data_IF_321916055442
#
_entry.id   IF_321916055442
#
_cell.length_a   1.000
_cell.length_b   1.000
_cell.length_c   1.000
_cell.angle_alpha   90.00
_cell.angle_beta   90.00
_cell.angle_gamma   90.00
#
_symmetry.space_group_name_H-M   'P 1'
#
loop_
_entity.id
_entity.type
_entity.pdbx_description
1 polymer ?
#
# COMPACT_ATOMS: atom_id res chain seq x y z
N UNK A 1 -5.37 40.96 28.01
CA UNK A 1 -5.45 38.91 28.80
C UNK A 1 -5.15 38.35 26.94
N UNK A 2 -4.46 37.73 26.73
CA UNK A 2 -4.71 36.81 25.43
C UNK A 2 -5.31 36.17 25.82
N UNK A 3 -6.01 35.30 25.02
CA UNK A 3 -6.82 34.50 25.12
C UNK A 3 -5.49 33.41 24.38
N UNK A 4 -5.55 32.40 25.62
CA UNK A 4 -4.06 31.48 24.82
C UNK A 4 -5.41 30.39 24.28
N UNK A 5 -4.59 30.42 22.89
CA UNK A 5 -5.77 29.31 22.39
C UNK A 5 -5.35 28.34 22.51
N UNK A 6 -6.61 27.47 22.61
CA UNK A 6 -6.57 26.30 23.53
C UNK A 6 -6.90 25.10 22.21
N UNK A 7 -5.45 25.03 22.06
CA UNK A 7 -4.96 23.85 21.00
C UNK A 7 -3.99 23.92 20.89
N UNK A 8 -2.66 23.57 21.34
CA UNK A 8 -1.33 23.23 20.95
C UNK A 8 -1.53 22.10 20.16
N UNK A 9 -1.25 21.49 18.99
CA UNK A 9 -1.26 20.91 18.22
C UNK A 9 0.07 19.94 19.06
N UNK A 10 -0.06 19.02 19.46
CA UNK A 10 0.90 18.40 20.70
C UNK A 10 1.57 17.28 19.51
N UNK A 11 2.61 17.57 18.32
CA UNK A 11 3.31 16.96 17.71
C UNK A 11 4.68 16.48 18.63
N UNK A 12 4.57 15.37 17.92
CA UNK A 12 5.67 14.17 18.86
C UNK A 12 7.01 13.61 17.54
N UNK A 13 7.98 13.94 17.93
CA UNK A 13 9.24 13.43 16.85
C UNK A 13 9.54 11.89 16.95
N UNK A 14 9.13 10.88 16.45
CA UNK A 14 9.29 9.75 16.25
C UNK A 14 10.62 9.57 15.21
N UNK A 15 11.70 8.58 16.01
CA UNK A 15 12.64 7.94 14.91
C UNK A 15 12.21 6.38 14.19
N UNK A 16 12.08 6.52 12.98
CA UNK A 16 11.45 4.60 12.44
C UNK A 16 12.90 4.85 11.07
N UNK A 17 12.99 3.02 11.43
CA UNK A 17 13.72 2.62 10.29
C UNK A 17 13.30 1.47 9.59
N UNK A 18 13.73 1.44 8.31
CA UNK A 18 13.38 0.21 7.31
C UNK A 18 14.56 0.65 6.47
N UNK A 19 14.49 -0.88 5.71
CA UNK A 19 15.21 -0.88 4.46
C UNK A 19 14.99 -0.32 3.06
N UNK A 20 16.40 0.06 2.28
CA UNK A 20 16.13 0.52 1.31
C UNK A 20 16.27 -0.52 0.32
N UNK A 21 16.00 0.01 -1.28
CA UNK A 21 16.13 -1.60 -2.11
C UNK A 21 17.38 -2.16 -2.35
N UNK A 22 18.42 -1.53 -1.72
CA UNK A 22 19.74 -1.64 -1.64
C UNK A 22 20.00 -2.64 -0.39
N UNK A 23 19.09 -2.67 0.31
CA UNK A 23 19.11 -3.41 1.76
C UNK A 23 20.03 -2.84 2.92
N UNK A 24 20.25 -1.77 2.39
CA UNK A 24 21.16 -0.57 3.47
C UNK A 24 19.55 -0.23 4.51
N UNK A 25 20.15 -0.05 5.58
CA UNK A 25 18.87 0.60 6.85
C UNK A 25 19.29 2.16 6.80
N UNK A 26 18.04 2.79 6.91
CA UNK A 26 17.30 4.28 6.48
C UNK A 26 16.63 4.99 7.91
N UNK A 27 17.54 5.26 8.05
CA UNK A 27 16.85 5.88 10.02
C UNK A 27 16.06 7.13 9.41
N UNK A 28 15.05 7.49 10.21
CA UNK A 28 14.66 8.62 9.60
C UNK A 28 13.51 9.43 10.60
N UNK A 29 14.05 10.67 10.86
CA UNK A 29 12.83 11.64 12.25
C UNK A 29 11.86 11.62 11.17
N UNK A 30 10.27 11.46 11.74
CA UNK A 30 9.30 11.75 11.08
C UNK A 30 8.49 12.51 12.45
N UNK A 31 7.42 13.43 12.29
CA UNK A 31 6.80 14.40 13.00
C UNK A 31 5.52 14.31 12.81
N UNK A 32 4.90 13.76 14.17
CA UNK A 32 3.58 12.90 14.12
C UNK A 32 2.52 13.95 14.75
N UNK A 33 1.69 14.58 14.26
CA UNK A 33 0.68 15.41 15.05
C UNK A 33 -0.60 14.75 15.44
N UNK A 34 -1.10 15.49 16.80
CA UNK A 34 -2.33 14.61 17.33
C UNK A 34 -3.10 15.26 16.67
N UNK A 35 -4.63 14.34 15.78
CA UNK A 35 -5.79 14.75 15.20
C UNK A 35 -6.55 15.21 16.08
N UNK A 36 -7.30 15.53 15.71
CA UNK A 36 -8.67 15.99 16.33
C UNK A 36 -9.68 14.34 16.56
N UNK A 37 -10.60 14.54 17.63
CA UNK A 37 -11.38 13.03 17.54
C UNK A 37 -11.95 12.24 16.56
N UNK A 38 -12.48 13.54 16.30
CA UNK A 38 -13.46 13.30 14.83
C UNK A 38 -12.63 12.48 13.73
N UNK A 39 -11.37 12.65 13.38
CA UNK A 39 -10.92 12.26 12.27
C UNK A 39 -9.97 10.95 12.97
N UNK A 40 -10.07 10.48 14.30
CA UNK A 40 -9.85 9.23 14.79
C UNK A 40 -10.88 8.18 14.46
N UNK A 41 -12.10 8.97 14.90
CA UNK A 41 -13.38 7.64 14.65
C UNK A 41 -13.32 7.55 13.04
N UNK A 42 -13.27 8.58 12.32
CA UNK A 42 -13.21 8.06 11.05
C UNK A 42 -12.16 7.24 10.72
N UNK A 43 -11.14 7.17 11.15
CA UNK A 43 -10.16 6.09 10.63
C UNK A 43 -10.58 4.98 11.01
N UNK A 44 -10.96 5.15 12.24
CA UNK A 44 -11.69 3.61 12.88
C UNK A 44 -12.60 2.84 12.15
N UNK A 45 -13.40 4.12 11.81
CA UNK A 45 -14.37 3.45 11.26
C UNK A 45 -14.28 3.22 9.59
N UNK A 46 -13.30 3.97 8.84
CA UNK A 46 -13.01 3.31 7.37
C UNK A 46 -12.32 1.50 7.32
N UNK A 47 -11.43 1.60 8.81
CA UNK A 47 -10.85 0.47 8.86
C UNK A 47 -12.10 -0.63 8.95
N UNK A 48 -12.82 -0.41 9.79
CA UNK A 48 -14.04 -1.40 10.78
C UNK A 48 -15.02 -1.75 9.17
N UNK A 49 -14.89 -1.38 8.07
CA UNK A 49 -16.02 -1.15 7.10
C UNK A 49 -15.84 -2.73 6.48
N UNK A 50 -17.34 -3.30 6.52
CA UNK A 50 -17.23 -5.02 6.66
C UNK A 50 -17.32 -5.17 4.32
N UNK A 51 -17.01 -6.07 3.98
CA UNK A 51 -17.83 -6.14 3.17
C UNK A 51 -16.73 -5.69 1.99
N UNK A 52 -16.72 -6.57 0.63
CA UNK A 52 -16.36 -5.92 -0.62
C UNK A 52 -14.72 -5.50 -0.67
N UNK A 53 -14.47 -5.09 -2.12
CA UNK A 53 -13.17 -3.94 -2.10
C UNK A 53 -12.86 -3.43 -1.12
N UNK A 54 -12.11 -2.98 0.28
CA UNK A 54 -11.98 -1.93 1.03
C UNK A 54 -11.07 -0.81 0.77
N UNK A 55 -11.18 0.38 0.15
CA UNK A 55 -10.26 1.65 -0.09
C UNK A 55 -9.44 2.03 1.35
N UNK A 56 -8.88 1.42 1.44
CA UNK A 56 -7.46 1.26 2.56
C UNK A 56 -6.35 2.49 2.21
N UNK A 57 -6.51 2.79 0.82
CA UNK A 57 -6.44 4.57 0.33
C UNK A 57 -6.45 5.04 0.77
N UNK A 58 -8.11 5.62 1.20
CA UNK A 58 -8.20 6.62 1.83
C UNK A 58 -7.92 7.12 3.41
N UNK A 59 -7.49 5.68 4.41
CA UNK A 59 -6.78 5.72 5.26
C UNK A 59 -5.97 6.03 5.37
N UNK A 60 -4.91 5.72 4.38
CA UNK A 60 -3.33 6.20 4.74
C UNK A 60 -3.29 7.30 4.12
N UNK A 61 -4.60 7.96 2.38
CA UNK A 61 -4.37 9.34 2.57
C UNK A 61 -4.69 10.27 3.69
N UNK A 62 -5.96 10.03 4.83
CA UNK A 62 -6.04 10.36 6.00
C UNK A 62 -4.75 10.83 6.49
N UNK A 63 -3.88 10.11 7.48
CA UNK A 63 -3.12 9.31 8.15
C UNK A 63 -1.42 10.71 7.41
N UNK A 64 -1.42 10.84 6.51
CA UNK A 64 -0.42 11.39 5.38
C UNK A 64 -0.80 12.93 5.41
N UNK A 65 -2.24 13.13 5.61
CA UNK A 65 -2.77 14.33 5.48
C UNK A 65 -2.99 15.00 6.85
N UNK A 66 -3.27 14.44 8.04
CA UNK A 66 -3.99 14.77 9.38
C UNK A 66 -3.17 14.08 10.61
N UNK A 67 -2.42 13.18 10.41
CA UNK A 67 -1.14 12.65 11.22
C UNK A 67 0.12 13.08 10.59
N UNK A 68 0.47 12.48 9.57
CA UNK A 68 2.18 12.98 9.25
C UNK A 68 2.47 14.36 8.95
N UNK A 69 3.24 14.78 9.50
CA UNK A 69 3.68 16.10 9.21
C UNK A 69 4.88 16.53 8.66
N UNK A 70 6.20 15.85 9.27
CA UNK A 70 7.18 15.47 8.61
C UNK A 70 7.76 14.04 8.35
N UNK A 71 8.06 13.40 7.05
CA UNK A 71 7.89 14.41 6.02
C UNK A 71 6.04 14.72 5.24
N UNK A 72 6.26 15.93 4.77
CA UNK A 72 4.91 16.09 4.23
C UNK A 72 5.16 15.41 2.86
N UNK A 73 3.73 14.49 2.61
CA UNK A 73 3.67 13.39 1.87
C UNK A 73 2.43 13.06 0.95
N UNK A 74 2.31 13.04 -0.09
CA UNK A 74 1.09 12.25 -0.77
C UNK A 74 1.33 11.13 -1.43
N UNK A 75 0.11 10.56 -1.83
CA UNK A 75 0.74 9.44 -3.37
C UNK A 75 1.23 10.22 -4.00
N UNK A 76 1.73 10.96 -4.64
CA UNK A 76 2.36 11.35 -6.04
C UNK A 76 3.94 11.43 -5.72
N UNK A 77 3.84 11.12 -4.01
CA UNK A 77 5.11 11.67 -3.78
C UNK A 77 5.87 10.33 -3.53
N UNK A 78 4.88 9.82 -3.32
CA UNK A 78 5.19 8.06 -3.16
C UNK A 78 4.94 7.14 -5.07
N UNK A 79 4.93 7.62 -5.54
CA UNK A 79 5.09 7.30 -7.06
C UNK A 79 6.12 7.49 -7.56
N UNK A 80 6.67 8.52 -7.22
CA UNK A 80 7.65 9.43 -7.24
C UNK A 80 9.30 9.14 -7.04
N UNK A 81 9.13 8.42 -5.55
CA UNK A 81 9.53 7.66 -4.75
C UNK A 81 10.22 6.08 -5.54
N UNK A 82 9.18 5.42 -5.97
CA UNK A 82 8.81 4.03 -6.73
C UNK A 82 9.90 4.10 -7.96
N UNK A 83 9.69 5.26 -8.73
CA UNK A 83 10.20 5.23 -9.87
C UNK A 83 11.27 5.52 -10.41
N UNK A 84 11.91 6.48 -9.12
CA UNK A 84 13.20 7.17 -8.72
C UNK A 84 14.18 5.74 -7.93
N UNK A 85 13.47 4.68 -7.52
CA UNK A 85 14.05 3.49 -6.64
C UNK A 85 13.70 2.58 -7.55
N UNK A 86 13.51 2.59 -9.20
CA UNK A 86 13.19 1.38 -10.51
C UNK A 86 12.49 0.24 -9.78
N UNK A 87 11.47 0.31 -8.81
CA UNK A 87 10.71 -0.68 -8.30
C UNK A 87 9.46 -0.17 -9.20
N UNK A 88 9.17 0.57 -10.29
CA UNK A 88 7.98 0.72 -10.92
C UNK A 88 7.70 -0.72 -11.88
N UNK A 89 8.79 -1.31 -12.24
CA UNK A 89 8.63 -2.66 -13.23
C UNK A 89 9.08 -3.74 -12.32
N UNK A 90 8.54 -4.91 -13.08
CA UNK A 90 9.08 -6.18 -12.49
C UNK A 90 9.05 -7.27 -13.26
N UNK A 91 9.25 -8.73 -12.86
CA UNK A 91 8.70 -9.68 -13.58
C UNK A 91 8.36 -10.30 -12.44
N UNK A 92 7.06 -11.28 -12.55
CA UNK A 92 6.58 -11.96 -11.34
C UNK A 92 7.15 -14.05 -12.59
N UNK A 93 7.40 -14.88 -11.70
CA UNK A 93 7.26 -16.51 -12.17
C UNK A 93 6.52 -16.61 -10.79
N UNK A 94 5.29 -17.76 -11.54
CA UNK A 94 4.78 -18.89 -10.98
C UNK A 94 4.22 -19.84 -11.88
N UNK A 95 4.17 -20.90 -10.78
CA UNK A 95 3.40 -22.06 -11.49
C UNK A 95 1.95 -21.89 -12.23
N UNK A 96 1.41 -22.47 -13.23
CA UNK A 96 0.59 -22.75 -14.07
C UNK A 96 -0.31 -23.59 -13.91
N UNK A 97 -1.96 -24.45 -14.14
CA UNK A 97 -2.29 -25.38 -13.97
C UNK A 97 -1.56 -26.52 -14.06
N UNK A 98 -0.73 -26.80 -15.49
CA UNK A 98 -0.28 -27.45 -16.09
C UNK A 98 1.22 -27.83 -15.23
N UNK A 99 1.22 -27.30 -13.82
CA UNK A 99 2.67 -27.40 -13.45
C UNK A 99 3.98 -26.52 -14.47
N UNK A 100 3.44 -26.13 -15.28
CA UNK A 100 4.33 -25.26 -16.34
C UNK A 100 4.82 -24.01 -15.07
N UNK A 101 6.08 -23.33 -15.51
CA UNK A 101 6.42 -21.85 -14.75
C UNK A 101 6.09 -21.25 -16.18
N UNK A 102 5.36 -20.05 -15.86
CA UNK A 102 4.76 -19.22 -16.41
C UNK A 102 5.05 -17.71 -15.77
N UNK A 103 6.23 -16.70 -16.72
CA UNK A 103 6.39 -15.31 -16.41
C UNK A 103 5.47 -14.58 -16.97
N UNK A 104 5.18 -13.15 -16.04
CA UNK A 104 4.64 -12.03 -16.51
C UNK A 104 5.33 -11.01 -16.15
N UNK A 105 5.28 -9.93 -16.93
CA UNK A 105 5.61 -8.65 -16.14
C UNK A 105 4.75 -7.96 -15.63
N UNK A 106 4.92 -7.13 -14.64
CA UNK A 106 4.60 -6.52 -13.56
C UNK A 106 5.01 -4.87 -14.16
N UNK A 107 4.05 -4.20 -13.61
CA UNK A 107 4.43 -2.66 -13.58
C UNK A 107 3.42 -1.60 -11.87
N UNK A 108 4.20 -1.24 -11.02
CA UNK A 108 3.55 -0.49 -10.30
C UNK A 108 2.41 0.09 -10.94
N UNK A 109 1.70 0.02 -10.02
CA UNK A 109 0.51 1.01 -10.06
C UNK A 109 0.10 1.91 -9.21
N UNK A 110 -0.56 3.27 -8.86
CA UNK A 110 -0.43 4.08 -7.84
C UNK A 110 -0.16 3.77 -7.07
N UNK A 111 0.55 4.04 -5.53
CA UNK A 111 0.59 3.80 -4.46
C UNK A 111 -0.48 3.96 -4.03
N UNK A 112 -1.91 4.59 -4.13
CA UNK A 112 -3.26 4.75 -3.70
C UNK A 112 -3.41 3.05 -4.21
N UNK A 113 -3.81 2.54 -5.22
CA UNK A 113 -3.94 1.08 -6.09
C UNK A 113 -3.71 -0.01 -5.51
N UNK A 114 -1.94 -0.15 -4.94
CA UNK A 114 -0.91 -0.96 -4.83
C UNK A 114 -1.52 -1.17 -3.06
N UNK A 115 -1.71 0.34 -2.58
CA UNK A 115 -2.46 -0.43 -1.14
C UNK A 115 -3.97 -0.52 -0.69
N UNK A 116 -4.43 -0.51 -2.08
CA UNK A 116 -5.83 -1.37 -1.78
C UNK A 116 -5.75 -2.39 -2.18
N UNK A 117 -5.03 -2.99 -3.06
CA UNK A 117 -4.36 -4.51 -3.29
C UNK A 117 -3.69 -5.03 -2.64
N UNK A 118 -3.17 -4.64 -2.11
CA UNK A 118 -2.13 -5.45 -1.08
C UNK A 118 -3.15 -5.72 0.42
N UNK A 119 -3.57 -4.96 0.81
CA UNK A 119 -4.86 -4.79 1.77
C UNK A 119 -6.29 -5.83 1.51
N UNK A 120 -6.41 -5.90 0.46
CA UNK A 120 -7.61 -6.76 0.06
C UNK A 120 -7.20 -8.05 -0.07
N UNK A 121 -6.15 -8.71 -0.22
CA UNK A 121 -5.19 -9.60 -0.08
C UNK A 121 -5.30 -10.03 0.59
N UNK A 122 -4.61 -9.62 1.86
CA UNK A 122 -4.55 -9.79 3.07
C UNK A 122 -5.75 -9.69 3.88
N UNK A 123 -7.51 -9.71 3.48
CA UNK A 123 -8.76 -9.37 4.42
C UNK A 123 -8.34 -10.81 5.15
N UNK A 124 -8.78 -11.06 6.80
CA UNK A 124 -8.30 -11.57 7.91
C UNK A 124 -9.50 -12.80 8.13
N UNK A 125 -11.03 -12.30 7.08
CA UNK A 125 -11.73 -13.29 7.60
C UNK A 125 -11.90 -14.31 6.03
N UNK A 126 -10.70 -14.11 5.38
CA UNK A 126 -11.06 -15.25 4.07
C UNK A 126 -11.36 -15.05 3.17
N UNK A 127 -13.16 -13.57 3.27
CA UNK A 127 -14.03 -13.40 2.33
C UNK A 127 -13.48 -12.56 1.23
N UNK A 128 -12.30 -12.82 1.05
CA UNK A 128 -11.30 -12.26 -0.05
C UNK A 128 -12.07 -12.20 -1.49
N UNK A 129 -12.23 -11.31 -2.24
CA UNK A 129 -13.03 -11.45 -3.14
C UNK A 129 -11.92 -11.47 -4.56
N UNK A 130 -11.10 -12.43 -4.44
CA UNK A 130 -10.34 -12.76 -5.27
C UNK A 130 -10.29 -12.60 -6.76
N UNK A 131 -11.20 -13.12 -7.44
CA UNK A 131 -11.94 -12.48 -8.83
C UNK A 131 -11.83 -11.12 -8.70
N UNK A 132 -12.04 -10.24 -7.91
CA UNK A 132 -12.15 -8.73 -8.55
C UNK A 132 -10.66 -8.56 -8.24
N UNK A 133 -10.24 -8.80 -7.28
CA UNK A 133 -8.76 -8.59 -7.29
C UNK A 133 -8.04 -9.13 -8.30
N UNK A 134 -7.97 -9.92 -9.02
CA UNK A 134 -7.75 -10.61 -9.54
C UNK A 134 -7.74 -9.85 -11.32
N UNK A 135 -9.28 -9.15 -11.58
CA UNK A 135 -9.24 -8.46 -12.31
C UNK A 135 -9.08 -6.79 -12.13
N UNK A 136 -8.63 -6.16 -10.99
CA UNK A 136 -7.53 -5.08 -10.45
C UNK A 136 -6.24 -5.39 -11.49
N UNK A 137 -5.58 -6.60 -10.66
CA UNK A 137 -4.16 -6.81 -11.09
C UNK A 137 -4.27 -6.89 -12.38
N UNK A 138 -5.02 -7.33 -13.55
CA UNK A 138 -4.95 -7.50 -14.51
C UNK A 138 -5.02 -6.54 -15.34
N UNK A 139 -6.00 -5.26 -14.96
CA UNK A 139 -5.93 -4.16 -15.40
C UNK A 139 -5.00 -3.47 -14.86
N UNK A 140 -4.44 -3.32 -13.67
CA UNK A 140 -3.36 -2.13 -13.61
C UNK A 140 -1.88 -2.53 -13.20
N UNK A 141 -1.95 -3.94 -12.77
CA UNK A 141 -0.30 -4.40 -12.90
C UNK A 141 0.04 -5.52 -14.11
N UNK A 142 -0.78 -6.44 -14.36
CA UNK A 142 -0.12 -7.78 -14.77
C UNK A 142 -0.12 -7.18 -16.01
N UNK A 143 1.03 -7.84 -16.77
CA UNK A 143 1.38 -7.65 -17.84
C UNK A 143 1.66 -8.95 -19.22
N UNK A 144 1.56 -8.73 -20.37
CA UNK A 144 2.01 -9.78 -21.00
C UNK A 144 3.41 -9.38 -21.33
N UNK A 145 4.54 -10.41 -22.43
CA UNK A 145 5.58 -9.96 -23.48
C UNK A 145 5.75 -8.61 -23.76
N UNK A 146 4.55 -8.32 -24.35
CA UNK A 146 4.51 -7.09 -25.38
C UNK A 146 3.37 -5.83 -24.46
N UNK A 147 3.89 -5.46 -23.38
CA UNK A 147 2.99 -4.80 -22.25
C UNK A 147 1.48 -4.53 -22.78
N UNK A 148 0.41 -5.38 -23.30
CA UNK A 148 -0.60 -5.96 -22.89
C UNK A 148 -1.31 -6.09 -21.68
N UNK A 149 -1.98 -5.70 -21.26
CA UNK A 149 -3.06 -5.74 -19.90
C UNK A 149 -3.21 -7.46 -20.16
N UNK A 150 -3.05 -8.38 -19.09
CA UNK A 150 -3.62 -10.03 -18.86
C UNK A 150 -5.30 -9.99 -19.22
N UNK A 151 -5.81 -11.06 -19.15
CA UNK A 151 -7.41 -10.67 -19.93
C UNK A 151 -7.81 -11.97 -19.33
N UNK A 152 -9.03 -12.20 -19.28
CA UNK A 152 -9.45 -13.46 -18.48
C UNK A 152 -9.23 -14.99 -19.48
N UNK A 153 -9.27 -14.68 -20.72
CA UNK A 153 -8.96 -15.92 -21.77
C UNK A 153 -7.20 -16.21 -21.13
N UNK A 154 -6.68 -14.96 -20.86
CA UNK A 154 -5.04 -15.59 -20.81
C UNK A 154 -5.13 -16.71 -19.54
N UNK A 155 -6.20 -16.71 -18.70
CA UNK A 155 -5.87 -17.34 -17.42
C UNK A 155 -6.90 -18.67 -17.50
N UNK A 156 -8.32 -18.41 -18.34
CA UNK A 156 -8.69 -20.11 -19.05
C UNK A 156 -7.57 -20.83 -19.95
N UNK A 157 -6.86 -20.21 -20.31
CA UNK A 157 -6.11 -20.71 -21.26
C UNK A 157 -4.27 -21.81 -20.33
N UNK A 158 -4.02 -20.74 -19.61
CA UNK A 158 -3.12 -21.10 -18.62
C UNK A 158 -3.21 -21.53 -17.16
N UNK A 159 -3.97 -21.03 -16.36
CA UNK A 159 -4.77 -20.91 -14.80
C UNK A 159 -3.62 -20.30 -14.41
N UNK A 160 -2.84 -20.46 -13.30
CA UNK A 160 -2.23 -20.23 -12.26
C UNK A 160 -2.21 -18.63 -11.65
N UNK A 161 -3.75 -17.93 -11.91
CA UNK A 161 -3.90 -16.65 -11.47
C UNK A 161 -3.88 -16.72 -10.09
N UNK A 162 -3.73 -17.92 -9.30
CA UNK A 162 -4.13 -17.97 -8.03
C UNK A 162 -2.77 -17.76 -7.18
N UNK A 163 -1.95 -18.70 -7.87
CA UNK A 163 -0.53 -18.51 -7.58
C UNK A 163 0.36 -17.02 -8.00
N UNK A 164 -0.22 -16.45 -8.96
CA UNK A 164 0.15 -14.87 -9.52
C UNK A 164 0.18 -14.07 -8.07
N UNK A 165 -0.63 -14.24 -7.26
CA UNK A 165 -1.58 -13.57 -6.72
C UNK A 165 0.01 -13.01 -5.37
N UNK A 166 0.07 -13.90 -4.89
CA UNK A 166 1.08 -13.96 -3.52
C UNK A 166 2.47 -13.23 -4.51
N UNK A 167 3.30 -13.56 -5.46
CA UNK A 167 3.73 -12.99 -6.38
C UNK A 167 3.98 -11.31 -6.46
N UNK A 168 2.43 -10.69 -6.96
CA UNK A 168 2.12 -9.52 -7.20
C UNK A 168 2.04 -9.01 -6.20
N UNK A 169 1.60 -9.38 -5.05
CA UNK A 169 1.76 -8.79 -3.38
C UNK A 169 2.87 -8.40 -3.02
N UNK A 170 3.90 -9.12 -3.59
CA UNK A 170 5.40 -9.03 -2.98
C UNK A 170 6.22 -7.92 -3.94
N UNK A 171 5.82 -7.93 -5.19
CA UNK A 171 6.46 -7.09 -5.82
C UNK A 171 5.88 -5.48 -5.40
N UNK A 172 4.31 -5.55 -5.33
CA UNK A 172 3.54 -4.21 -4.78
C UNK A 172 4.53 -3.86 -3.08
N UNK A 173 4.29 -5.02 -2.57
CA UNK A 173 4.81 -4.74 -0.89
C UNK A 173 6.21 -4.35 -0.94
N UNK A 174 7.30 -4.82 -1.82
CA UNK A 174 8.76 -4.09 -1.83
C UNK A 174 8.93 -2.93 -2.29
N UNK A 175 8.15 -2.92 -3.92
CA UNK A 175 8.07 -1.47 -4.01
C UNK A 175 7.68 -0.28 -3.18
N UNK A 176 6.46 -0.51 -2.03
CA UNK A 176 6.59 0.52 -0.83
C UNK A 176 7.36 0.20 0.04
N UNK A 177 7.74 -1.04 0.28
CA UNK A 177 8.67 -0.99 1.59
C UNK A 177 10.15 -0.31 1.41
N UNK A 178 10.50 -0.19 0.02
CA UNK A 178 11.68 0.39 0.05
C UNK A 178 12.09 1.67 0.07
N UNK A 179 9.85 2.65 -0.03
CA UNK A 179 10.61 4.27 -0.30
C UNK A 179 10.23 4.51 1.23
N UNK A 180 10.06 3.66 2.41
CA UNK A 180 9.72 3.75 4.24
C UNK A 180 8.73 4.18 3.93
N UNK A 181 6.94 4.13 2.92
CA UNK A 181 6.34 4.66 2.94
C UNK A 181 5.14 3.25 3.98
N UNK A 182 5.47 2.01 4.02
CA UNK A 182 5.21 1.11 5.12
C UNK A 182 5.33 1.72 6.35
N UNK A 183 6.22 1.65 6.78
CA UNK A 183 6.70 1.92 8.38
C UNK A 183 6.39 3.55 8.51
N UNK A 184 6.15 4.27 7.79
CA UNK A 184 5.81 5.56 8.05
C UNK A 184 4.10 5.86 8.81
N UNK A 185 3.42 4.78 7.78
CA UNK A 185 2.27 4.60 8.11
C UNK A 185 1.85 3.79 9.18
N UNK A 186 2.26 2.63 9.40
CA UNK A 186 2.17 1.95 10.69
C UNK A 186 2.79 2.61 11.96
N UNK A 187 3.67 3.78 11.60
CA UNK A 187 3.56 4.60 12.96
C UNK A 187 3.10 5.19 13.14
N UNK A 188 2.39 6.31 12.16
CA UNK A 188 1.39 7.34 12.04
C UNK A 188 0.35 6.13 12.62
N UNK A 189 -0.32 5.42 11.83
CA UNK A 189 -1.54 4.70 12.48
C UNK A 189 -1.76 4.05 14.45
N UNK A 190 -0.21 3.52 14.75
CA UNK A 190 0.27 3.37 15.93
C UNK A 190 -0.20 4.18 16.80
N UNK A 191 0.47 5.48 16.50
CA UNK A 191 0.54 6.78 17.50
C UNK A 191 -0.97 7.43 17.18
N UNK A 192 -1.77 6.97 16.29
CA UNK A 192 -3.63 7.50 16.62
C UNK A 192 -4.28 6.57 17.57
N UNK A 193 -3.61 5.08 17.64
CA UNK A 193 -4.42 4.22 18.10
C UNK A 193 -4.19 4.45 19.56
N UNK A 194 -2.81 4.85 20.12
CA UNK A 194 -2.41 5.37 21.33
C UNK A 194 -3.18 6.42 21.98
N UNK A 195 -4.29 7.10 21.05
CA UNK A 195 -4.87 8.27 21.77
C UNK A 195 -6.15 7.70 21.44
N UNK A 196 -6.58 7.10 21.56
CA UNK A 196 -7.93 6.34 21.28
C UNK A 196 -8.83 5.51 22.35
#
# INVERSE_FOLDING_TARGET
MAAKNVLDAKQVKRTISYKNKDGEDVTKEITLNQPNYETVLDVNDMQQRSGGFRDFGSVYETLMKEVLVNPRMDYKFINESVEKNKDDKGTIEFEDRDGGTVKLNVIFPSAREATNIIFNIQTADGSANLKELLGTLNDDVFRDDKGHKITWAYWDEHGGGYNALPEANKFLLDALVHTGFWTMMQEANSFLQERA
#
